data_IF_863663476944
#
_entry.id   IF_863663476944
#
_cell.length_a   1.000
_cell.length_b   1.000
_cell.length_c   1.000
_cell.angle_alpha   90.00
_cell.angle_beta   90.00
_cell.angle_gamma   90.00
#
_symmetry.space_group_name_H-M   'P 1'
#
loop_
_entity.id
_entity.type
_entity.pdbx_description
1 polymer ?
#
# COMPACT_ATOMS: atom_id res chain seq x y z
N UNK A 1 -5.15 18.14 -2.66
CA UNK A 1 -5.54 16.97 -3.53
C UNK A 1 -5.31 15.71 -3.03
N UNK A 2 -5.81 14.91 -3.37
CA UNK A 2 -5.41 13.49 -2.28
C UNK A 2 -4.44 12.81 -3.55
N UNK A 3 -3.60 12.58 -2.45
CA UNK A 3 -1.85 12.75 -3.00
C UNK A 3 -1.98 10.95 -3.52
N UNK A 4 -1.72 11.06 -5.08
CA UNK A 4 -2.13 9.44 -5.75
C UNK A 4 -1.19 8.32 -5.38
N UNK A 5 -1.09 7.46 -5.23
CA UNK A 5 -0.44 6.21 -4.80
C UNK A 5 0.17 6.12 -6.02
N UNK A 6 1.94 5.86 -6.03
CA UNK A 6 2.22 4.94 -7.26
C UNK A 6 2.07 4.10 -7.67
N UNK A 7 2.39 3.36 -8.51
CA UNK A 7 2.07 1.91 -9.35
C UNK A 7 2.39 0.75 -8.13
N UNK A 8 3.88 1.06 -7.45
CA UNK A 8 4.49 0.25 -6.74
C UNK A 8 3.62 0.57 -5.34
N UNK A 9 3.50 1.80 -4.51
CA UNK A 9 2.15 1.57 -3.55
C UNK A 9 1.38 0.99 -4.01
N UNK A 10 0.41 1.09 -4.95
CA UNK A 10 -1.17 0.42 -5.22
C UNK A 10 -0.32 -1.07 -5.25
N UNK A 11 0.81 -1.67 -5.56
CA UNK A 11 0.66 -2.86 -5.78
C UNK A 11 0.85 -4.10 -4.43
N UNK A 12 1.98 -2.84 -3.74
CA UNK A 12 2.39 -3.05 -2.31
C UNK A 12 0.84 -3.06 -1.61
N UNK A 13 -0.14 -2.17 -1.34
CA UNK A 13 -1.52 -2.07 -1.00
C UNK A 13 -2.15 -3.04 -0.72
N UNK A 14 -2.22 -3.69 -2.51
CA UNK A 14 -3.39 -4.61 -2.92
C UNK A 14 -2.69 -6.07 -2.16
N UNK A 15 -1.56 -6.29 -1.94
CA UNK A 15 -1.01 -7.33 -1.88
C UNK A 15 -0.99 -7.48 0.14
N UNK A 16 -0.99 -6.25 0.54
CA UNK A 16 -1.04 -5.75 1.83
C UNK A 16 -2.50 -6.73 2.62
N UNK A 17 -3.37 -6.13 1.63
CA UNK A 17 -4.52 -6.50 1.92
C UNK A 17 -5.09 -5.98 2.90
N UNK A 18 -6.34 -6.61 3.59
CA UNK A 18 -6.95 -6.77 5.04
C UNK A 18 -6.09 -7.40 6.39
N UNK A 19 -5.23 -8.46 6.00
CA UNK A 19 -4.91 -9.11 6.79
C UNK A 19 -3.22 -9.85 6.34
N UNK A 20 -2.76 -9.57 5.56
CA UNK A 20 -1.60 -9.50 5.04
C UNK A 20 -0.41 -8.91 5.69
N UNK A 21 0.68 -8.97 6.70
CA UNK A 21 2.06 -8.66 6.53
C UNK A 21 3.20 -8.35 5.72
N UNK A 22 3.52 -7.76 5.48
CA UNK A 22 4.29 -8.10 4.34
C UNK A 22 5.45 -6.63 4.55
N UNK A 23 7.09 -7.32 4.08
CA UNK A 23 8.11 -6.29 4.37
C UNK A 23 8.19 -5.93 2.56
N UNK A 24 9.32 -4.79 2.76
CA UNK A 24 10.36 -4.80 1.11
C UNK A 24 10.13 -6.24 0.50
N UNK A 25 11.39 -6.96 1.50
CA UNK A 25 11.31 -8.19 1.30
C UNK A 25 11.08 -9.47 0.38
N UNK A 26 9.44 -9.43 0.58
CA UNK A 26 8.00 -10.08 0.13
C UNK A 26 8.13 -9.49 -1.64
N UNK A 27 8.52 -8.65 -1.74
CA UNK A 27 8.55 -7.59 -2.93
C UNK A 27 10.26 -7.95 -4.07
N UNK A 28 9.63 -8.49 -5.38
CA UNK A 28 10.46 -8.13 -6.03
C UNK A 28 11.03 -6.72 -6.40
N UNK A 29 9.88 -6.30 -6.69
CA UNK A 29 10.15 -4.78 -7.46
C UNK A 29 10.07 -3.39 -6.18
N UNK A 30 9.74 -4.05 -5.12
CA UNK A 30 9.40 -3.07 -4.09
C UNK A 30 10.28 -2.43 -3.07
N UNK A 31 10.94 -1.70 -3.07
CA UNK A 31 12.14 -1.60 -1.63
C UNK A 31 11.86 -0.80 -0.24
N UNK A 32 12.65 -0.80 0.31
CA UNK A 32 12.40 0.00 1.53
C UNK A 32 11.68 1.23 1.49
N UNK A 33 12.32 2.06 0.70
CA UNK A 33 12.28 3.76 0.43
C UNK A 33 9.91 3.50 0.10
N UNK A 34 9.81 2.59 -0.61
CA UNK A 34 8.39 2.71 -0.89
C UNK A 34 7.89 2.86 0.18
N UNK A 35 7.97 1.68 1.35
CA UNK A 35 7.34 1.81 2.31
C UNK A 35 7.60 2.46 3.36
N UNK A 36 9.03 3.23 3.66
CA UNK A 36 8.66 4.60 4.03
C UNK A 36 7.79 5.55 3.57
N UNK A 37 7.68 5.66 2.51
CA UNK A 37 6.65 6.45 1.96
C UNK A 37 5.20 6.35 2.24
N UNK A 38 5.09 5.62 2.36
CA UNK A 38 3.89 4.85 2.96
C UNK A 38 3.51 4.69 4.17
N UNK A 39 4.50 4.61 4.96
CA UNK A 39 4.71 5.01 6.56
C UNK A 39 4.46 6.07 6.83
N UNK A 40 5.22 7.02 6.61
CA UNK A 40 5.38 8.46 6.32
C UNK A 40 3.80 9.54 5.98
N UNK A 41 2.86 8.53 5.21
CA UNK A 41 1.79 8.89 4.66
C UNK A 41 0.26 8.05 5.68
N UNK A 42 0.69 7.43 6.50
CA UNK A 42 0.03 7.09 6.95
C UNK A 42 -0.95 6.02 6.65
N UNK A 43 -0.14 5.17 5.00
CA UNK A 43 -1.12 4.36 4.51
C UNK A 43 -0.50 2.59 4.92
N UNK A 44 0.41 2.81 5.59
CA UNK A 44 0.92 1.33 6.31
C UNK A 44 1.49 1.77 8.06
N UNK A 45 1.10 0.73 8.94
CA UNK A 45 1.74 0.49 9.99
C UNK A 45 2.57 -0.58 10.04
N UNK A 46 3.82 -0.66 11.27
CA UNK A 46 4.98 -0.98 11.18
C UNK A 46 4.39 -2.26 12.15
N UNK A 47 4.32 -3.28 12.25
CA UNK A 47 3.63 -4.17 12.89
C UNK A 47 4.77 -5.03 13.66
N UNK A 48 6.02 -5.58 12.33
CA UNK A 48 6.85 -5.86 13.08
C UNK A 48 8.22 -5.65 12.42
N UNK A 49 9.85 -5.93 13.27
CA UNK A 49 10.58 -5.03 12.37
C UNK A 49 10.69 -5.51 10.57
N UNK A 50 10.66 -4.51 10.30
CA UNK A 50 10.43 -4.65 8.78
C UNK A 50 9.70 -5.01 7.94
N UNK A 51 8.07 -5.62 9.10
CA UNK A 51 7.35 -6.14 8.22
C UNK A 51 5.65 -5.13 8.86
N UNK A 52 4.96 -4.65 7.53
CA UNK A 52 4.52 -3.36 7.33
C UNK A 52 2.71 -4.42 7.59
N UNK A 53 2.03 -3.79 7.53
CA UNK A 53 0.02 -3.83 7.38
C UNK A 53 -0.51 -2.60 7.27
N UNK A 54 -1.61 -2.68 6.16
CA UNK A 54 -2.53 -1.61 5.39
C UNK A 54 -3.14 -1.06 6.59
N UNK A 55 -3.25 -0.03 6.67
CA UNK A 55 -4.09 0.51 7.85
C UNK A 55 -5.32 1.27 6.89
N UNK A 56 -6.79 1.30 7.75
CA UNK A 56 -7.50 1.87 7.06
C UNK A 56 -8.11 2.60 5.81
N UNK A 57 -6.92 3.74 5.78
CA UNK A 57 -6.25 5.28 5.26
C UNK A 57 -5.86 4.66 4.13
N UNK A 58 -4.84 3.46 4.19
CA UNK A 58 -4.12 2.64 3.27
C UNK A 58 -5.78 2.17 2.03
N UNK A 59 -6.54 1.34 2.74
CA UNK A 59 -7.45 0.16 1.95
C UNK A 59 -7.79 1.57 1.35
N UNK A 60 -8.46 2.57 1.95
CA UNK A 60 -9.37 3.64 1.29
C UNK A 60 -8.59 4.33 -0.03
N UNK A 61 -7.41 4.39 0.17
CA UNK A 61 -6.17 5.08 -0.87
C UNK A 61 -6.65 4.56 -1.89
N UNK A 62 -6.49 2.57 -1.54
CA UNK A 62 -6.44 1.72 -2.64
C UNK A 62 -7.80 2.11 -3.60
N UNK A 63 -8.74 1.44 -2.50
CA UNK A 63 -9.98 1.20 -3.29
C UNK A 63 -10.45 2.40 -4.43
N UNK A 64 -10.18 3.88 -3.47
CA UNK A 64 -10.15 5.19 -4.06
C UNK A 64 -9.72 5.13 -5.39
N UNK A 65 -8.58 4.80 -5.84
CA UNK A 65 -7.63 4.71 -6.97
C UNK A 65 -8.37 3.79 -7.81
N UNK A 66 -8.38 2.46 -7.21
CA UNK A 66 -9.09 1.42 -8.58
C UNK A 66 -10.70 1.91 -8.91
N UNK A 67 -10.84 2.47 -7.90
CA UNK A 67 -12.44 2.91 -8.58
C UNK A 67 -12.00 4.31 -9.38
N UNK A 68 -11.19 5.55 -9.17
CA UNK A 68 -11.63 6.25 -9.72
C UNK A 68 -10.13 5.88 -11.50
N UNK A 69 -9.28 5.23 -11.01
CA UNK A 69 -8.52 4.54 -12.76
C UNK A 69 -9.17 3.62 -13.28
N UNK A 70 -10.44 3.36 -13.14
CA UNK A 70 -12.05 2.87 -13.48
C UNK A 70 -10.58 1.24 -14.01
N UNK A 71 -10.27 0.85 -13.00
CA UNK A 71 -9.74 -0.42 -12.82
C UNK A 71 -10.18 -1.72 -12.20
N UNK A 72 -11.90 -1.20 -11.61
CA UNK A 72 -12.78 -1.98 -11.44
C UNK A 72 -13.56 -2.43 -12.60
N UNK A 73 -12.98 -3.56 -13.16
CA UNK A 73 -13.64 -4.65 -14.19
C UNK A 73 -15.10 -4.55 -13.85
N UNK A 74 -16.11 -4.58 -14.10
CA UNK A 74 -17.58 -4.83 -13.91
C UNK A 74 -16.92 -6.41 -15.19
#
# INVERSE_FOLDING_TARGET
MPQRPSNREMKALYHLGEANVLGPDDFKDIGEKVFAGMLRKKWVEEVEPGKFRTTEKGRVTHDEEVWFAGRSKR
#
